data_IF_838268408832
#
_entry.id   IF_838268408832
#
_cell.length_a   1.000
_cell.length_b   1.000
_cell.length_c   1.000
_cell.angle_alpha   90.00
_cell.angle_beta   90.00
_cell.angle_gamma   90.00
#
_symmetry.space_group_name_H-M   'P 1'
#
loop_
_entity.id
_entity.type
_entity.pdbx_description
1 polymer ?
#
# COMPACT_ATOMS: atom_id res chain seq x y z
N UNK A 1 18.07 -39.03 37.37
CA UNK A 1 17.88 -38.58 36.37
C UNK A 1 18.64 -37.17 36.27
N UNK A 2 18.76 -36.77 34.82
CA UNK A 2 20.17 -35.89 34.38
C UNK A 2 19.19 -35.14 33.50
N UNK A 3 17.93 -34.50 33.71
CA UNK A 3 16.93 -33.94 32.77
C UNK A 3 16.81 -32.45 33.16
N UNK A 4 17.43 -31.92 34.30
CA UNK A 4 17.56 -30.48 34.68
C UNK A 4 18.55 -29.74 33.92
N UNK A 5 19.26 -29.98 33.03
CA UNK A 5 20.79 -29.29 32.82
C UNK A 5 20.30 -29.29 31.39
N UNK A 6 19.63 -30.08 30.74
CA UNK A 6 19.12 -30.07 29.06
C UNK A 6 18.09 -29.24 29.08
N UNK A 7 17.29 -29.17 30.06
CA UNK A 7 15.78 -28.08 29.67
C UNK A 7 16.32 -26.36 30.11
N UNK A 8 17.34 -26.39 31.17
CA UNK A 8 17.88 -25.15 31.03
C UNK A 8 18.80 -24.58 29.94
N UNK A 9 19.55 -25.24 29.32
CA UNK A 9 20.36 -24.87 28.14
C UNK A 9 19.17 -24.80 26.67
N UNK A 10 17.92 -25.31 26.64
CA UNK A 10 16.88 -25.24 25.61
C UNK A 10 16.07 -23.89 26.10
N UNK A 11 15.88 -23.63 27.12
CA UNK A 11 15.44 -22.10 27.94
C UNK A 11 16.26 -20.92 27.40
N UNK A 12 17.46 -21.05 27.91
CA UNK A 12 18.88 -20.08 27.46
C UNK A 12 18.97 -19.81 26.20
N UNK A 13 18.09 -20.75 24.92
CA UNK A 13 19.07 -20.98 23.90
C UNK A 13 17.70 -20.40 23.15
N UNK A 14 16.69 -20.64 23.46
CA UNK A 14 15.29 -19.81 23.26
C UNK A 14 15.06 -18.46 23.68
N UNK A 15 15.84 -17.92 25.11
CA UNK A 15 16.03 -16.93 25.05
C UNK A 15 16.61 -16.04 24.27
N UNK A 16 17.99 -16.57 24.12
CA UNK A 16 18.78 -16.23 23.07
C UNK A 16 18.53 -15.87 21.81
N UNK A 17 18.00 -16.85 20.82
CA UNK A 17 17.46 -16.68 19.82
C UNK A 17 16.02 -15.53 19.72
N UNK A 18 15.27 -15.52 20.49
CA UNK A 18 14.19 -14.30 20.94
C UNK A 18 14.64 -13.30 21.27
N UNK A 19 15.66 -13.17 22.05
CA UNK A 19 16.78 -11.62 22.26
C UNK A 19 17.32 -11.59 20.73
N UNK A 20 18.09 -12.21 20.18
CA UNK A 20 18.96 -11.72 19.18
C UNK A 20 17.65 -11.89 17.74
N UNK A 21 16.73 -12.15 17.65
CA UNK A 21 15.54 -11.75 16.68
C UNK A 21 15.05 -10.31 16.78
N UNK A 22 14.68 -10.30 18.30
CA UNK A 22 14.16 -8.62 18.58
C UNK A 22 15.13 -7.64 18.13
N UNK A 23 16.24 -8.15 18.43
CA UNK A 23 17.08 -6.88 18.08
C UNK A 23 17.67 -6.94 16.52
N UNK A 24 17.77 -7.83 15.99
CA UNK A 24 17.87 -7.59 14.52
C UNK A 24 16.74 -7.42 13.82
N UNK A 25 15.73 -7.04 14.14
CA UNK A 25 14.20 -6.84 14.08
C UNK A 25 14.36 -5.40 14.05
N UNK A 26 14.31 -5.03 15.23
CA UNK A 26 14.41 -3.16 15.55
C UNK A 26 16.10 -2.63 14.72
N UNK A 27 16.78 -3.37 14.69
CA UNK A 27 18.04 -2.89 14.14
C UNK A 27 18.01 -2.70 12.11
N UNK A 28 17.11 -3.49 12.19
CA UNK A 28 16.76 -3.56 10.30
C UNK A 28 15.53 -2.41 10.01
N UNK A 29 14.72 -2.41 11.32
CA UNK A 29 13.36 -1.69 10.67
C UNK A 29 13.88 -0.31 10.10
N UNK A 30 13.10 -0.18 9.01
CA UNK A 30 13.14 1.15 8.00
C UNK A 30 12.50 2.86 8.76
N UNK A 31 13.45 3.47 8.61
CA UNK A 31 12.91 4.49 9.67
C UNK A 31 11.53 4.82 9.06
N UNK A 32 10.88 5.42 10.03
CA UNK A 32 9.29 6.05 10.24
C UNK A 32 8.89 6.90 8.65
N UNK A 33 9.67 7.63 8.27
CA UNK A 33 9.75 8.38 6.99
C UNK A 33 9.13 7.31 6.04
N UNK A 34 10.42 6.18 5.61
CA UNK A 34 10.12 5.21 4.58
C UNK A 34 9.11 4.34 4.71
N UNK A 35 9.15 4.22 6.08
CA UNK A 35 7.48 3.10 6.47
C UNK A 35 6.16 4.03 5.96
N UNK A 36 6.49 5.38 5.77
CA UNK A 36 5.09 5.68 5.54
C UNK A 36 5.10 6.07 4.37
N UNK A 37 5.84 6.14 3.33
CA UNK A 37 5.92 6.48 2.18
C UNK A 37 5.93 5.35 1.37
N UNK A 38 6.06 4.33 2.07
CA UNK A 38 6.03 2.67 1.45
C UNK A 38 4.25 2.34 1.30
N UNK A 39 3.99 2.97 2.68
CA UNK A 39 2.11 2.47 3.22
C UNK A 39 1.72 3.50 2.19
N UNK A 40 1.97 5.19 1.72
CA UNK A 40 1.43 5.80 0.69
C UNK A 40 1.83 5.07 -0.69
N UNK A 41 2.77 4.49 -1.02
CA UNK A 41 2.68 3.97 -2.39
C UNK A 41 1.67 2.88 -2.37
N UNK A 42 2.07 1.98 -1.27
CA UNK A 42 0.89 0.58 -1.34
C UNK A 42 -0.66 1.25 -1.39
N UNK A 43 -1.10 2.02 -0.67
CA UNK A 43 -2.16 2.96 -0.56
C UNK A 43 -2.54 3.64 -2.08
N UNK A 44 -1.72 4.25 -2.69
CA UNK A 44 -1.95 4.80 -4.09
C UNK A 44 -2.57 3.04 -4.49
N UNK A 45 -1.36 2.60 -5.07
CA UNK A 45 -1.76 1.22 -5.93
C UNK A 45 -2.81 0.79 -5.46
N UNK A 46 -3.48 0.27 -4.13
CA UNK A 46 -4.96 -0.56 -3.93
C UNK A 46 -6.26 0.48 -4.17
N UNK A 47 -6.09 2.23 -4.51
CA UNK A 47 -6.70 2.76 -5.15
C UNK A 47 -6.70 2.95 -6.28
N UNK A 48 -5.76 3.08 -7.13
CA UNK A 48 -5.92 2.56 -8.43
C UNK A 48 -5.90 1.32 -9.11
N UNK A 49 -5.98 0.08 -8.45
CA UNK A 49 -6.42 -1.07 -8.50
C UNK A 49 -8.06 -1.38 -8.53
N UNK A 50 -8.60 -0.50 -8.52
CA UNK A 50 -10.21 -0.16 -7.52
C UNK A 50 -10.81 0.37 -8.58
N UNK A 51 -10.19 1.67 -8.84
CA UNK A 51 -10.85 2.62 -10.30
C UNK A 51 -10.31 1.67 -11.51
N UNK A 52 -9.20 1.07 -11.70
CA UNK A 52 -9.19 -0.26 -12.90
C UNK A 52 -9.93 -1.20 -12.90
N UNK A 53 -10.41 -1.85 -11.94
CA UNK A 53 -11.71 -3.10 -11.93
C UNK A 53 -13.11 -2.18 -12.50
N UNK A 54 -12.84 -1.27 -11.81
CA UNK A 54 -14.55 -0.57 -12.38
C UNK A 54 -14.23 0.13 -13.70
N UNK A 55 -13.23 0.27 -14.23
CA UNK A 55 -13.00 0.48 -15.84
C UNK A 55 -13.08 -1.03 -16.49
N UNK A 56 -12.44 -1.54 -15.91
CA UNK A 56 -12.41 -3.39 -16.57
C UNK A 56 -14.26 -4.34 -16.54
N UNK A 57 -14.75 -3.88 -15.65
CA UNK A 57 -16.03 -4.35 -15.64
C UNK A 57 -17.10 -3.94 -16.93
N UNK A 58 -16.52 -2.31 -17.13
CA UNK A 58 -17.51 -1.53 -17.91
C UNK A 58 -16.80 -1.64 -19.48
N UNK A 59 -16.20 -2.47 -20.06
CA UNK A 59 -14.79 -2.35 -21.31
C UNK A 59 -15.44 -0.75 -22.20
N UNK A 60 -16.69 -0.57 -22.32
CA UNK A 60 -17.05 0.47 -23.24
C UNK A 60 -17.01 1.89 -22.34
N UNK A 61 -16.58 2.29 -21.42
CA UNK A 61 -16.80 3.45 -20.61
C UNK A 61 -15.29 3.69 -20.33
N UNK A 62 -14.46 3.04 -21.44
CA UNK A 62 -12.70 3.87 -21.39
C UNK A 62 -12.78 4.74 -22.45
N UNK A 63 -12.00 5.38 -21.57
CA UNK A 63 -12.25 6.80 -22.32
C UNK A 63 -13.21 7.95 -21.58
N UNK A 64 -13.78 7.53 -20.75
CA UNK A 64 -14.98 9.07 -20.94
C UNK A 64 -14.59 9.07 -19.11
N UNK A 65 -14.58 10.29 -19.61
CA UNK A 65 -14.34 11.40 -18.32
C UNK A 65 -14.74 11.29 -17.45
N UNK A 66 -16.69 11.22 -16.98
CA UNK A 66 -17.08 11.46 -16.45
C UNK A 66 -17.18 9.77 -15.74
N UNK A 67 -17.19 8.90 -16.39
CA UNK A 67 -16.72 7.70 -15.63
C UNK A 67 -15.72 7.75 -14.76
N UNK A 68 -14.09 8.19 -15.15
CA UNK A 68 -13.24 8.20 -14.89
C UNK A 68 -13.68 8.90 -13.57
N UNK A 69 -13.69 9.90 -13.46
CA UNK A 69 -14.36 11.16 -12.01
C UNK A 69 -14.96 10.26 -10.84
N UNK A 70 -16.30 9.58 -11.57
CA UNK A 70 -17.12 8.81 -10.75
C UNK A 70 -16.46 7.71 -10.23
N UNK A 71 -15.80 7.16 -10.84
CA UNK A 71 -14.52 5.82 -10.51
C UNK A 71 -13.36 6.16 -9.33
N UNK A 72 -13.14 7.00 -9.65
CA UNK A 72 -12.05 7.76 -8.58
C UNK A 72 -13.06 8.54 -6.84
N UNK A 73 -14.12 9.06 -7.55
CA UNK A 73 -14.61 9.43 -6.54
C UNK A 73 -15.66 8.26 -5.64
N UNK A 74 -15.82 6.83 -6.16
CA UNK A 74 -16.39 6.31 -5.05
C UNK A 74 -15.40 5.39 -4.74
N UNK A 75 -13.98 5.12 -5.44
CA UNK A 75 -13.03 4.23 -4.78
C UNK A 75 -12.39 4.90 -3.42
N UNK A 76 -12.88 6.50 -3.75
CA UNK A 76 -12.75 6.78 -1.96
C UNK A 76 -13.13 6.51 -0.87
N UNK A 77 -13.07 5.81 0.07
CA UNK A 77 -13.74 5.10 0.96
C UNK A 77 -12.68 3.93 1.81
N UNK A 78 -13.79 4.22 2.95
CA UNK A 78 -13.22 3.41 4.40
C UNK A 78 -11.53 4.37 4.89
N UNK A 79 -10.54 3.05 4.69
CA UNK A 79 -9.59 3.51 5.67
C UNK A 79 -8.79 4.92 5.08
N UNK A 80 -8.88 4.87 3.39
CA UNK A 80 -8.48 5.78 2.66
C UNK A 80 -8.60 7.08 2.60
N UNK A 81 -9.82 6.97 2.79
CA UNK A 81 -10.80 8.90 3.43
C UNK A 81 -10.71 9.05 5.09
N UNK A 82 -10.05 7.79 5.95
CA UNK A 82 -9.85 8.36 7.39
C UNK A 82 -8.17 8.59 7.24
N UNK A 83 -7.90 8.65 6.22
CA UNK A 83 -6.26 8.24 6.37
C UNK A 83 -6.18 10.08 5.69
N UNK A 84 -6.76 10.53 5.24
CA UNK A 84 -6.79 11.60 4.67
C UNK A 84 -6.00 11.62 3.34
N UNK A 85 -5.46 10.46 2.83
CA UNK A 85 -4.31 10.22 1.51
C UNK A 85 -5.71 10.13 0.37
N UNK A 86 -6.83 9.61 0.68
CA UNK A 86 -7.78 9.43 -1.01
C UNK A 86 -8.04 11.22 -1.25
N UNK A 87 -8.20 12.24 -0.98
CA UNK A 87 -7.91 13.23 -1.39
C UNK A 87 -6.90 13.79 -2.09
N UNK A 88 -5.61 13.91 -1.90
CA UNK A 88 -4.56 13.61 -2.03
C UNK A 88 -4.80 12.98 -3.82
N UNK A 89 -4.55 11.64 -4.15
CA UNK A 89 -4.78 10.74 -5.39
C UNK A 89 -5.56 10.98 -5.83
N UNK A 90 -6.75 11.46 -5.92
CA UNK A 90 -7.96 12.23 -6.17
C UNK A 90 -7.96 13.62 -7.25
N UNK A 91 -7.52 13.88 -6.02
CA UNK A 91 -6.67 15.62 -7.07
C UNK A 91 -5.71 15.51 -7.99
N UNK A 92 -4.67 14.69 -7.89
CA UNK A 92 -3.81 14.24 -8.74
C UNK A 92 -4.21 13.53 -10.29
N UNK A 93 -5.07 12.43 -9.60
CA UNK A 93 -5.49 11.56 -10.97
C UNK A 93 -6.19 12.53 -11.69
N UNK A 94 -7.46 13.45 -10.97
CA UNK A 94 -8.01 14.26 -11.85
C UNK A 94 -7.60 15.39 -12.48
N UNK A 95 -6.68 15.78 -11.95
CA UNK A 95 -5.71 16.63 -12.88
C UNK A 95 -5.32 16.28 -14.28
N UNK A 96 -5.05 14.99 -15.04
CA UNK A 96 -4.83 14.93 -15.71
C UNK A 96 -5.75 13.18 -15.99
N UNK A 97 -6.94 13.30 -16.08
CA UNK A 97 -7.76 12.63 -16.52
C UNK A 97 -7.69 11.73 -17.89
N UNK A 98 -7.42 12.72 -18.79
CA UNK A 98 -7.38 12.35 -20.16
C UNK A 98 -6.00 11.33 -20.22
N UNK A 99 -5.20 11.40 -19.52
CA UNK A 99 -4.06 10.40 -19.43
C UNK A 99 -4.72 8.79 -18.71
N UNK A 100 -4.68 9.56 -17.50
CA UNK A 100 -5.13 8.13 -16.12
C UNK A 100 -6.22 7.40 -16.70
N UNK A 101 -7.31 8.00 -17.12
CA UNK A 101 -8.39 6.99 -17.90
C UNK A 101 -7.90 5.82 -18.59
N UNK A 102 -6.41 5.87 -19.42
CA UNK A 102 -5.88 4.64 -19.85
C UNK A 102 -4.29 4.26 -19.43
N UNK A 103 -3.93 4.74 -18.55
CA UNK A 103 -2.49 4.74 -17.96
C UNK A 103 -2.98 3.79 -16.42
N UNK A 104 -4.19 4.08 -15.65
CA UNK A 104 -4.44 3.36 -14.53
C UNK A 104 -4.49 1.92 -13.92
N UNK A 105 -4.58 1.50 -15.65
CA UNK A 105 -3.69 -0.15 -15.64
C UNK A 105 -2.85 -0.65 -15.09
N UNK A 106 -2.09 0.58 -15.41
CA UNK A 106 -0.33 0.23 -14.88
C UNK A 106 -0.65 0.81 -13.28
N UNK A 107 -0.94 -0.25 -12.04
CA UNK A 107 -0.79 0.74 -10.67
C UNK A 107 0.23 1.26 -10.27
N UNK A 108 0.92 0.52 -10.57
CA UNK A 108 2.55 1.36 -9.97
C UNK A 108 2.99 2.45 -10.95
N UNK A 109 3.28 2.64 -12.13
CA UNK A 109 3.58 3.59 -12.80
C UNK A 109 2.30 5.06 -12.70
N UNK A 110 1.00 4.54 -12.57
CA UNK A 110 0.06 5.78 -12.60
C UNK A 110 0.35 6.25 -11.41
N UNK A 111 1.00 5.55 -10.42
CA UNK A 111 1.10 5.98 -8.21
C UNK A 111 2.40 6.89 -8.95
N UNK A 112 3.13 6.24 -9.22
CA UNK A 112 4.42 6.64 -9.73
C UNK A 112 4.20 8.52 -10.29
N UNK A 113 3.04 8.60 -11.35
CA UNK A 113 3.75 9.63 -12.19
C UNK A 113 3.08 10.42 -11.48
N UNK A 114 1.69 10.26 -10.48
CA UNK A 114 1.65 11.49 -9.48
C UNK A 114 2.17 11.74 -8.34
N UNK A 115 3.22 11.18 -8.23
CA UNK A 115 4.51 11.14 -7.14
C UNK A 115 3.55 10.51 -5.52
N UNK A 116 3.17 9.29 -5.81
CA UNK A 116 2.70 8.80 -4.82
C UNK A 116 3.38 7.99 -4.45
N UNK A 117 4.14 7.40 -5.28
CA UNK A 117 5.42 6.20 -5.20
C UNK A 117 6.41 7.46 -6.46
#
# INVERSE_FOLDING_TARGET
MKFPRISIILSALCLFLLGGGIIFFYAHRPPPEARDRDAYCASCISYASRIDRMIQHNPDVRGNKGFFRYAVDVSCRGALLASHRCPSYRRSFLKDSNRFMYEIENHLEACQAIRAC
#
